data_IF_472111840300
#
_entry.id   IF_472111840300
#
_cell.length_a   1.000
_cell.length_b   1.000
_cell.length_c   1.000
_cell.angle_alpha   90.00
_cell.angle_beta   90.00
_cell.angle_gamma   90.00
#
_symmetry.space_group_name_H-M   'P 1'
#
loop_
_entity.id
_entity.type
_entity.pdbx_description
1 polymer ?
#
# COMPACT_ATOMS: atom_id res chain seq x y z
N UNK A 1 11.61 25.85 -41.74
CA UNK A 1 12.50 26.34 -40.90
C UNK A 1 11.86 26.23 -39.49
N UNK A 2 11.63 24.83 -39.10
CA UNK A 2 10.63 24.06 -37.63
C UNK A 2 11.97 23.59 -36.95
N UNK A 3 12.12 24.39 -35.33
CA UNK A 3 12.46 23.39 -34.60
C UNK A 3 11.80 23.04 -33.65
N UNK A 4 12.20 21.47 -33.89
CA UNK A 4 12.11 20.23 -32.99
C UNK A 4 12.57 20.53 -31.80
N UNK A 5 11.41 20.05 -30.30
CA UNK A 5 11.93 20.52 -29.47
C UNK A 5 12.12 19.10 -28.93
N UNK A 6 13.08 18.46 -28.71
CA UNK A 6 13.19 17.08 -28.48
C UNK A 6 13.15 17.51 -27.08
N UNK A 7 12.80 16.14 -25.87
CA UNK A 7 12.08 16.18 -24.58
C UNK A 7 12.72 14.52 -24.48
N UNK A 8 14.09 14.33 -24.35
CA UNK A 8 14.37 12.93 -23.73
C UNK A 8 13.82 12.18 -22.28
N UNK A 9 12.85 11.07 -23.27
CA UNK A 9 12.48 10.11 -21.82
C UNK A 9 14.37 9.77 -21.44
N UNK A 10 13.94 10.48 -19.57
CA UNK A 10 14.90 8.98 -18.85
C UNK A 10 14.45 8.69 -18.15
N UNK A 11 15.05 7.46 -18.43
CA UNK A 11 14.51 5.93 -17.56
C UNK A 11 15.44 6.13 -16.21
N UNK A 12 14.28 6.53 -15.33
CA UNK A 12 14.80 6.72 -13.52
C UNK A 12 14.80 4.93 -13.43
N UNK A 13 16.04 4.24 -13.75
CA UNK A 13 16.29 3.32 -12.83
C UNK A 13 16.81 3.44 -11.31
N UNK A 14 16.04 2.97 -10.32
CA UNK A 14 16.76 2.83 -9.00
C UNK A 14 18.04 1.81 -8.90
N UNK A 15 18.76 2.67 -8.01
CA UNK A 15 20.17 1.54 -8.07
C UNK A 15 18.93 0.97 -6.32
N UNK A 16 19.20 -0.09 -6.19
CA UNK A 16 19.57 -0.67 -4.89
C UNK A 16 18.31 -1.75 -4.79
N UNK A 17 17.47 -2.19 -4.99
CA UNK A 17 17.74 -3.49 -4.28
C UNK A 17 17.83 -4.91 -5.04
N UNK A 18 19.57 -5.38 -3.84
CA UNK A 18 19.84 -6.80 -4.07
C UNK A 18 19.60 -7.37 -3.22
N UNK A 19 18.77 -8.75 -4.23
CA UNK A 19 18.35 -10.07 -3.24
C UNK A 19 19.47 -10.52 -2.25
N UNK A 20 19.18 -10.84 -0.95
CA UNK A 20 20.29 -11.70 -0.64
C UNK A 20 20.33 -12.91 -1.16
N UNK A 21 21.82 -13.58 -1.83
CA UNK A 21 22.11 -14.96 -2.14
C UNK A 21 21.11 -15.72 -1.44
N UNK A 22 20.65 -16.98 -1.83
CA UNK A 22 20.16 -18.32 -0.78
C UNK A 22 21.43 -19.09 -0.68
N UNK A 23 21.63 -19.75 0.06
CA UNK A 23 22.95 -20.86 0.50
C UNK A 23 22.87 -21.63 -0.79
N UNK A 24 23.91 -22.03 -1.04
CA UNK A 24 23.88 -23.21 -1.86
C UNK A 24 25.19 -23.66 -1.27
N UNK A 25 25.53 -25.30 -1.01
CA UNK A 25 26.44 -25.66 -0.49
C UNK A 25 27.45 -25.95 -1.80
N UNK A 26 28.43 -26.31 -1.04
CA UNK A 26 29.76 -26.03 -2.03
C UNK A 26 30.59 -27.77 -2.42
N UNK A 27 29.91 -28.86 -3.25
CA UNK A 27 30.48 -30.42 -3.52
C UNK A 27 31.81 -29.89 -4.87
N UNK A 28 32.37 -30.39 -4.32
CA UNK A 28 33.68 -30.47 -4.95
C UNK A 28 33.66 -30.93 -6.19
N UNK A 29 34.36 -30.83 -7.30
CA UNK A 29 34.53 -31.99 -8.33
C UNK A 29 35.69 -31.04 -9.58
N UNK A 30 36.59 -32.12 -9.66
CA UNK A 30 37.72 -32.02 -10.28
C UNK A 30 38.25 -31.87 -11.37
N UNK A 31 39.74 -31.03 -11.34
CA UNK A 31 39.99 -30.29 -12.35
C UNK A 31 40.05 -31.53 -13.77
N UNK A 32 40.27 -31.53 -14.93
CA UNK A 32 41.10 -31.72 -16.17
C UNK A 32 41.39 -31.03 -17.39
N UNK A 33 43.13 -30.51 -17.33
CA UNK A 33 43.39 -29.74 -18.48
C UNK A 33 43.60 -30.51 -19.87
N UNK A 34 43.06 -30.04 -20.79
CA UNK A 34 44.24 -30.20 -21.97
C UNK A 34 43.76 -29.66 -23.26
N UNK A 35 44.73 -29.41 -23.85
CA UNK A 35 44.57 -28.71 -25.31
C UNK A 35 44.11 -27.37 -25.74
N UNK A 36 45.50 -25.55 -25.47
CA UNK A 36 45.33 -24.83 -26.43
C UNK A 36 44.99 -24.88 -27.88
N UNK A 37 44.11 -23.86 -28.04
CA UNK A 37 44.17 -23.17 -29.21
C UNK A 37 43.59 -21.75 -28.85
N UNK A 38 44.29 -20.37 -29.10
CA UNK A 38 43.74 -19.29 -28.92
C UNK A 38 42.49 -18.69 -30.21
N UNK A 39 41.73 -18.78 -29.84
CA UNK A 39 40.84 -17.84 -30.61
C UNK A 39 39.96 -16.67 -30.35
N UNK A 40 40.18 -15.56 -30.58
CA UNK A 40 39.60 -14.52 -30.35
C UNK A 40 38.36 -14.08 -30.96
N UNK A 41 37.04 -14.57 -30.27
CA UNK A 41 35.70 -14.43 -30.43
C UNK A 41 35.11 -13.41 -29.87
N UNK A 42 34.63 -12.43 -30.53
CA UNK A 42 33.90 -11.18 -30.47
C UNK A 42 32.58 -11.85 -30.04
N UNK A 43 32.18 -11.41 -29.03
CA UNK A 43 31.18 -11.85 -28.32
C UNK A 43 29.94 -10.40 -28.52
N UNK A 44 29.07 -10.75 -29.93
CA UNK A 44 28.09 -9.97 -30.38
C UNK A 44 27.20 -10.27 -29.20
N UNK A 45 27.28 -8.97 -28.31
CA UNK A 45 26.12 -8.81 -27.81
C UNK A 45 24.68 -8.59 -28.14
N UNK A 46 24.04 -9.32 -28.33
CA UNK A 46 22.58 -9.15 -29.28
C UNK A 46 21.92 -8.56 -27.81
N UNK A 47 21.48 -7.03 -28.39
CA UNK A 47 20.12 -6.70 -26.92
C UNK A 47 19.37 -7.43 -27.06
N UNK A 48 19.38 -7.73 -25.90
CA UNK A 48 18.18 -9.13 -25.34
C UNK A 48 16.50 -8.22 -25.67
N UNK A 49 15.26 -8.37 -26.02
CA UNK A 49 14.49 -7.74 -26.64
C UNK A 49 13.63 -7.06 -25.21
N UNK A 50 13.19 -5.86 -25.07
CA UNK A 50 12.83 -5.33 -23.65
C UNK A 50 11.26 -5.26 -24.21
N UNK A 51 11.24 -6.40 -23.64
CA UNK A 51 8.98 -7.12 -23.45
C UNK A 51 9.31 -7.82 -22.36
N UNK A 52 9.60 -6.48 -21.29
CA UNK A 52 8.86 -6.55 -19.91
C UNK A 52 7.38 -6.19 -20.40
N UNK A 53 6.56 -7.24 -19.52
CA UNK A 53 4.92 -6.59 -20.21
C UNK A 53 4.44 -5.68 -19.46
N UNK A 54 3.93 -4.43 -19.52
CA UNK A 54 3.16 -3.41 -19.43
C UNK A 54 2.22 -4.13 -18.61
N UNK A 55 2.45 -4.00 -17.18
CA UNK A 55 1.55 -4.09 -16.53
C UNK A 55 0.80 -3.28 -15.76
N UNK A 56 0.13 -2.77 -16.60
CA UNK A 56 -1.02 -1.90 -16.57
C UNK A 56 -2.20 -2.22 -15.04
N UNK A 57 -1.84 -1.40 -13.97
CA UNK A 57 -2.32 -2.18 -12.93
C UNK A 57 -3.50 -1.22 -12.23
N UNK A 58 -4.39 -0.57 -13.50
CA UNK A 58 -5.61 -0.21 -13.03
C UNK A 58 -6.39 -1.78 -12.35
N UNK A 59 -6.37 -1.22 -11.33
CA UNK A 59 -6.78 -2.87 -10.40
C UNK A 59 -6.05 -3.46 -9.67
N UNK A 60 -5.54 -3.41 -8.66
CA UNK A 60 -5.30 -4.18 -7.17
C UNK A 60 -6.80 -3.40 -6.14
N UNK A 61 -7.84 -3.97 -6.87
CA UNK A 61 -9.27 -4.20 -6.03
C UNK A 61 -9.37 -5.23 -6.77
N UNK A 62 -9.42 -6.46 -6.89
CA UNK A 62 -9.91 -7.26 -6.83
C UNK A 62 -11.45 -7.20 -6.90
N UNK A 63 -12.11 -7.47 -8.07
CA UNK A 63 -13.89 -7.72 -8.21
C UNK A 63 -14.62 -6.89 -7.23
N UNK A 64 -14.54 -6.20 -6.93
CA UNK A 64 -15.79 -5.34 -5.84
C UNK A 64 -16.52 -6.16 -6.69
N UNK A 65 -17.57 -7.11 -6.06
CA UNK A 65 -18.69 -7.55 -6.10
C UNK A 65 -19.81 -6.16 -6.18
N UNK A 66 -20.19 -5.48 -7.06
CA UNK A 66 -21.07 -4.42 -6.79
C UNK A 66 -22.61 -4.92 -6.50
N UNK A 67 -22.44 -5.03 -4.71
CA UNK A 67 -23.70 -5.52 -4.25
C UNK A 67 -24.59 -4.25 -4.44
N UNK A 68 -25.51 -4.01 -4.83
CA UNK A 68 -26.28 -3.20 -4.64
C UNK A 68 -27.51 -3.40 -2.90
N UNK A 69 -26.36 -3.29 -2.12
CA UNK A 69 -26.92 -3.34 -0.64
C UNK A 69 -27.51 -1.66 -0.69
N UNK A 70 -28.74 -1.58 -0.29
CA UNK A 70 -29.60 -0.23 0.30
C UNK A 70 -28.79 0.08 1.35
N UNK A 71 -28.18 1.16 1.31
CA UNK A 71 -27.44 1.70 2.39
C UNK A 71 -28.42 1.94 3.14
N UNK A 72 -28.47 1.21 4.90
CA UNK A 72 -29.36 1.22 5.76
C UNK A 72 -28.79 3.16 6.44
N UNK A 73 -29.89 3.65 6.39
CA UNK A 73 -29.37 5.22 6.39
C UNK A 73 -28.99 5.18 8.14
N UNK A 74 -27.76 5.59 8.58
CA UNK A 74 -26.57 6.34 9.01
C UNK A 74 -26.92 5.62 10.64
N UNK A 75 -27.33 3.84 10.15
CA UNK A 75 -28.43 3.15 11.57
C UNK A 75 -26.71 2.46 12.17
N UNK A 76 -26.51 3.06 13.50
CA UNK A 76 -25.53 2.63 13.93
C UNK A 76 -24.59 1.37 13.90
N UNK A 77 -23.43 2.29 13.57
CA UNK A 77 -22.19 1.55 14.39
C UNK A 77 -22.77 1.68 16.20
N UNK A 78 -22.92 0.18 16.78
CA UNK A 78 -22.87 0.13 18.11
C UNK A 78 -21.53 0.59 18.37
N UNK A 79 -22.42 2.05 19.02
CA UNK A 79 -21.00 2.87 19.34
C UNK A 79 -19.95 2.28 20.79
N UNK A 80 -18.65 1.82 20.34
CA UNK A 80 -18.00 1.59 21.80
C UNK A 80 -17.60 2.82 22.49
N UNK A 81 -18.60 2.89 23.49
CA UNK A 81 -18.76 3.82 23.95
C UNK A 81 -17.15 4.96 24.29
N UNK A 82 -16.79 6.04 24.46
CA UNK A 82 -15.91 6.85 24.79
C UNK A 82 -14.53 6.88 23.50
N UNK A 83 -15.28 6.59 22.14
CA UNK A 83 -14.89 6.83 20.72
C UNK A 83 -14.99 8.11 20.42
N UNK A 84 -14.22 8.99 19.76
CA UNK A 84 -14.53 10.07 19.07
C UNK A 84 -14.67 10.28 17.79
N UNK A 85 -15.41 10.54 16.61
CA UNK A 85 -15.57 10.49 15.68
C UNK A 85 -14.61 11.12 14.69
N UNK A 86 -13.84 10.53 13.48
CA UNK A 86 -13.10 11.41 13.26
C UNK A 86 -13.24 11.63 11.84
N UNK A 87 -13.04 12.37 10.78
CA UNK A 87 -13.16 12.53 9.35
C UNK A 87 -12.10 12.62 8.50
N UNK A 88 -12.06 11.46 7.69
CA UNK A 88 -10.39 11.13 7.21
C UNK A 88 -10.30 11.47 5.61
N UNK A 89 -9.28 12.66 4.94
CA UNK A 89 -9.66 13.39 3.77
C UNK A 89 -8.33 13.36 3.27
N UNK A 90 -8.78 12.26 2.41
CA UNK A 90 -7.37 12.86 1.23
C UNK A 90 -7.60 13.72 0.12
N UNK A 91 -6.63 13.71 -0.73
CA UNK A 91 -6.54 14.50 -1.56
C UNK A 91 -5.33 14.53 -2.23
N UNK A 92 -5.98 14.28 -3.95
CA UNK A 92 -4.77 14.72 -5.26
C UNK A 92 -4.29 16.11 -4.81
N UNK A 93 -3.02 16.07 -5.17
CA UNK A 93 -2.06 17.17 -5.28
C UNK A 93 -2.66 18.42 -5.71
N UNK A 94 -3.62 17.97 -7.17
CA UNK A 94 -4.37 19.11 -7.38
C UNK A 94 -5.85 19.78 -6.60
N UNK A 95 -5.75 19.16 -4.74
CA UNK A 95 -6.68 19.59 -4.34
C UNK A 95 -8.49 18.90 -4.38
N UNK A 96 -8.17 17.97 -5.77
CA UNK A 96 -8.96 17.20 -5.72
C UNK A 96 -9.40 16.36 -4.94
N UNK A 97 -11.13 15.70 -4.37
CA UNK A 97 -11.43 15.28 -3.11
C UNK A 97 -10.83 13.35 -3.73
N UNK A 98 -10.09 12.81 -3.29
CA UNK A 98 -9.42 11.49 -2.81
C UNK A 98 -10.56 10.86 -2.04
N UNK A 99 -9.96 9.55 -2.18
CA UNK A 99 -10.38 8.89 -0.66
C UNK A 99 -10.66 9.45 0.47
N UNK A 100 -12.28 9.67 1.19
CA UNK A 100 -13.06 9.66 2.52
C UNK A 100 -13.68 8.90 2.96
N UNK A 101 -13.69 9.05 4.71
CA UNK A 101 -14.91 7.86 5.19
C UNK A 101 -14.62 8.64 6.45
N UNK A 102 -15.51 8.22 7.36
CA UNK A 102 -15.42 8.47 9.14
C UNK A 102 -14.83 7.13 9.91
N UNK A 103 -14.19 7.60 10.75
CA UNK A 103 -13.54 6.42 11.55
C UNK A 103 -13.25 7.05 13.24
N UNK A 104 -13.23 5.96 14.13
CA UNK A 104 -13.03 6.34 15.24
C UNK A 104 -11.64 6.66 16.25
N UNK A 105 -11.65 7.80 17.16
CA UNK A 105 -10.14 7.54 17.43
C UNK A 105 -9.81 6.83 18.48
N UNK A 106 -9.15 6.13 18.38
CA UNK A 106 -8.80 5.01 19.54
C UNK A 106 -7.79 5.09 20.89
N UNK A 107 -7.13 6.33 20.10
CA UNK A 107 -5.71 6.97 20.77
C UNK A 107 -4.41 6.80 20.18
N UNK A 108 -3.48 7.14 20.85
CA UNK A 108 -2.38 7.49 20.61
C UNK A 108 -1.13 6.61 20.90
N UNK A 109 0.19 6.07 20.39
CA UNK A 109 1.17 5.94 21.05
C UNK A 109 2.71 6.18 20.58
N UNK A 110 3.50 5.77 21.12
CA UNK A 110 4.83 6.46 20.42
C UNK A 110 5.14 6.26 18.72
N UNK A 111 4.26 5.39 18.05
CA UNK A 111 4.04 5.52 16.66
C UNK A 111 3.21 6.43 15.97
N UNK A 112 2.20 7.18 16.55
CA UNK A 112 1.15 8.26 16.14
C UNK A 112 -0.34 8.17 16.62
N UNK A 113 -0.88 8.24 16.10
CA UNK A 113 -2.41 8.21 16.22
C UNK A 113 -3.23 7.00 15.85
N UNK A 114 -3.81 6.65 16.59
CA UNK A 114 -4.85 5.36 15.70
C UNK A 114 -6.16 5.22 15.45
N UNK A 115 -6.38 5.05 14.29
CA UNK A 115 -8.06 5.09 13.94
C UNK A 115 -8.66 3.85 13.99
N UNK A 116 -9.60 3.83 14.21
CA UNK A 116 -10.44 2.54 14.22
C UNK A 116 -11.74 2.53 13.32
N UNK A 117 -11.70 1.64 11.97
CA UNK A 117 -12.50 1.35 11.09
C UNK A 117 -13.39 -0.32 11.23
N UNK A 118 -14.45 -0.79 12.10
CA UNK A 118 -15.27 -1.29 11.87
C UNK A 118 -15.27 -1.90 10.56
N UNK A 119 -15.66 -3.36 10.68
CA UNK A 119 -16.05 -3.43 9.00
C UNK A 119 -17.71 -3.43 8.90
N UNK A 120 -17.64 -3.06 8.15
CA UNK A 120 -19.04 -2.22 7.35
C UNK A 120 -18.59 -1.11 7.62
N UNK A 121 -17.61 0.18 7.46
CA UNK A 121 -17.20 1.35 7.53
C UNK A 121 -17.63 1.41 5.85
N UNK A 122 -18.03 2.92 5.61
CA UNK A 122 -18.72 3.34 3.87
C UNK A 122 -17.34 4.68 3.58
N UNK A 123 -16.97 3.97 2.45
CA UNK A 123 -15.77 4.95 2.22
C UNK A 123 -15.88 5.47 0.67
N UNK A 124 -15.62 6.40 -0.28
CA UNK A 124 -15.69 6.85 -1.35
C UNK A 124 -14.59 7.74 -1.56
N UNK A 125 -14.04 7.46 -2.85
CA UNK A 125 -13.52 8.10 -3.58
C UNK A 125 -13.99 9.68 -4.23
N UNK A 126 -13.60 10.32 -4.24
CA UNK A 126 -14.09 11.69 -4.74
C UNK A 126 -15.87 11.81 -4.95
N UNK A 127 -16.23 11.67 -5.73
CA UNK A 127 -17.37 11.73 -5.93
C UNK A 127 -18.07 10.13 -6.50
N UNK A 128 -17.21 9.51 -6.69
CA UNK A 128 -17.77 8.09 -7.06
C UNK A 128 -18.96 7.36 -6.00
N UNK A 129 -19.29 6.15 -6.75
CA UNK A 129 -20.33 4.97 -5.80
C UNK A 129 -19.09 4.93 -4.41
N UNK A 130 -19.96 4.94 -3.37
CA UNK A 130 -19.45 4.45 -2.43
C UNK A 130 -18.85 3.03 -2.22
N UNK A 131 -18.02 2.53 -1.57
CA UNK A 131 -17.72 1.06 -0.82
C UNK A 131 -17.94 1.09 0.45
N UNK A 132 -17.75 -0.11 0.64
CA UNK A 132 -17.80 -0.84 1.90
C UNK A 132 -16.21 -1.48 2.55
N UNK A 133 -15.74 -1.51 3.33
CA UNK A 133 -14.72 -2.33 3.70
C UNK A 133 -15.35 -3.71 4.49
N UNK A 134 -15.18 -4.51 4.06
CA UNK A 134 -15.96 -5.85 4.96
C UNK A 134 -15.23 -6.09 5.94
N UNK A 135 -13.77 -6.06 6.02
CA UNK A 135 -13.26 -6.48 7.46
C UNK A 135 -13.04 -5.36 8.17
N UNK A 136 -12.60 -5.32 9.60
CA UNK A 136 -11.95 -3.83 10.17
C UNK A 136 -10.72 -3.26 10.02
N UNK A 137 -10.62 -2.11 9.81
CA UNK A 137 -9.11 -1.57 9.81
C UNK A 137 -8.74 -0.96 10.68
N UNK A 138 -7.60 -0.98 11.10
CA UNK A 138 -6.76 0.11 11.90
C UNK A 138 -6.01 1.09 10.86
N UNK A 139 -5.92 2.25 10.82
CA UNK A 139 -5.13 3.31 10.46
C UNK A 139 -4.29 4.00 11.57
N UNK A 140 -3.18 3.40 11.14
CA UNK A 140 -1.96 4.60 11.83
C UNK A 140 -1.77 6.05 10.88
N UNK A 141 -1.92 7.08 11.86
CA UNK A 141 -1.22 8.65 11.39
C UNK A 141 -0.11 8.38 12.02
N UNK A 142 1.19 8.81 11.73
CA UNK A 142 2.55 9.09 12.68
C UNK A 142 2.21 10.40 12.49
N UNK A 143 2.88 10.67 13.07
CA UNK A 143 3.96 12.46 13.37
C UNK A 143 4.69 12.58 12.44
N UNK A 144 5.08 13.71 11.88
CA UNK A 144 6.12 14.15 10.97
C UNK A 144 6.44 13.26 9.97
N UNK A 145 5.46 12.49 9.31
CA UNK A 145 5.90 11.62 8.27
C UNK A 145 5.18 11.50 6.77
N UNK A 146 5.55 11.20 6.01
CA UNK A 146 5.51 11.15 5.06
C UNK A 146 4.49 9.72 4.23
N UNK A 147 3.71 9.27 5.65
CA UNK A 147 2.94 7.88 4.89
C UNK A 147 1.66 8.15 6.20
N UNK A 148 0.96 7.13 5.84
CA UNK A 148 0.12 6.72 6.50
C UNK A 148 -0.58 5.37 6.54
N UNK A 149 -0.79 4.31 7.52
CA UNK A 149 -0.92 2.74 7.24
C UNK A 149 -2.16 2.31 7.74
N UNK A 150 -2.95 2.00 6.71
CA UNK A 150 -4.36 0.81 7.05
C UNK A 150 -3.57 -0.60 7.24
N UNK A 151 -4.06 -1.14 8.07
CA UNK A 151 -3.60 -2.57 8.93
C UNK A 151 -5.24 -3.34 8.88
N UNK A 152 -5.11 -4.04 8.20
CA UNK A 152 -6.18 -4.89 8.01
C UNK A 152 -6.67 -6.20 8.77
N UNK A 153 -8.26 -6.34 9.11
CA UNK A 153 -8.24 -7.27 9.81
C UNK A 153 -8.50 -9.04 8.66
N UNK A 154 -8.10 -10.32 8.63
CA UNK A 154 -8.27 -11.37 7.72
C UNK A 154 -10.27 -11.56 7.96
N UNK A 155 -10.49 -11.55 6.36
CA UNK A 155 -10.13 -12.56 5.27
C UNK A 155 -9.04 -11.78 4.17
N UNK A 156 -9.04 -10.12 4.63
CA UNK A 156 -8.32 -8.87 4.04
C UNK A 156 -7.04 -9.84 2.82
N UNK A 157 -6.61 -9.65 1.71
CA UNK A 157 -5.67 -10.04 1.01
C UNK A 157 -4.80 -9.56 1.30
N UNK A 158 -4.74 -8.26 1.01
CA UNK A 158 -3.22 -7.21 2.06
C UNK A 158 -3.40 -7.11 3.08
N UNK A 159 -2.34 -7.66 4.32
CA UNK A 159 -2.63 -7.20 5.62
C UNK A 159 -2.02 -5.79 6.09
N UNK A 160 -1.19 -5.15 5.07
CA UNK A 160 -0.78 -3.64 5.50
C UNK A 160 -0.84 -3.15 3.95
N UNK A 161 -1.44 -1.81 4.30
CA UNK A 161 -1.49 -0.77 3.15
C UNK A 161 -0.91 0.27 3.77
N UNK A 162 -0.08 0.81 3.33
CA UNK A 162 0.30 1.98 3.55
C UNK A 162 0.54 3.05 2.10
N UNK A 163 -0.11 4.37 2.06
CA UNK A 163 -0.42 5.56 1.45
C UNK A 163 1.21 6.25 2.11
N UNK A 164 2.04 6.15 0.82
CA UNK A 164 2.48 7.62 0.27
C UNK A 164 2.27 9.11 0.04
N UNK A 165 2.17 9.88 1.20
CA UNK A 165 1.46 10.68 1.34
C UNK A 165 1.83 12.01 2.02
N UNK A 166 1.76 13.51 1.92
CA UNK A 166 2.03 14.59 2.78
C UNK A 166 2.02 13.93 3.80
N UNK A 167 2.88 15.10 4.99
CA UNK A 167 2.37 15.11 6.20
C UNK A 167 1.22 15.46 6.83
N UNK A 168 0.44 14.21 7.51
CA UNK A 168 -0.72 14.68 7.93
C UNK A 168 -1.26 15.80 8.91
N UNK A 169 -2.33 16.32 8.53
CA UNK A 169 -2.58 17.26 9.39
C UNK A 169 -3.95 17.36 10.09
N UNK A 170 -4.20 17.99 11.66
CA UNK A 170 -5.43 17.66 12.11
C UNK A 170 -5.85 19.28 11.63
N UNK A 171 -7.20 19.31 11.60
CA UNK A 171 -8.74 20.65 12.18
C UNK A 171 -9.24 19.80 12.63
N UNK A 172 -8.80 19.86 14.05
CA UNK A 172 -9.97 19.23 15.02
C UNK A 172 -9.96 17.94 14.92
N UNK A 173 -11.60 17.46 14.36
CA UNK A 173 -11.59 15.78 14.45
C UNK A 173 -11.67 15.56 12.70
N UNK A 174 -10.64 16.26 11.85
CA UNK A 174 -10.81 16.28 10.40
C UNK A 174 -8.87 15.99 10.26
N UNK A 175 -8.88 14.73 9.89
CA UNK A 175 -7.84 14.56 9.21
C UNK A 175 -7.51 14.70 7.85
N UNK A 176 -6.24 15.32 7.24
CA UNK A 176 -5.92 15.77 5.86
C UNK A 176 -4.96 15.30 5.84
N UNK A 177 -4.97 15.22 3.95
CA UNK A 177 -3.28 14.27 3.76
C UNK A 177 -3.11 14.72 2.64
N UNK A 178 -2.14 14.36 1.55
CA UNK A 178 -2.49 14.47 -0.01
C UNK A 178 -2.05 13.50 0.29
N UNK A 179 -2.73 12.60 -0.88
CA UNK A 179 -2.23 11.77 -1.20
C UNK A 179 -1.26 11.56 -2.85
N UNK A 180 0.29 10.61 -3.12
CA UNK A 180 1.24 10.88 -4.22
C UNK A 180 1.41 9.93 -4.72
N UNK A 181 -0.05 8.89 -4.91
CA UNK A 181 0.08 7.91 -5.45
C UNK A 181 1.14 6.71 -5.61
N UNK A 182 2.30 6.40 -4.70
CA UNK A 182 3.46 5.67 -4.21
C UNK A 182 2.47 4.64 -3.55
N UNK A 183 2.62 3.41 -3.14
CA UNK A 183 2.13 2.73 -2.18
C UNK A 183 3.05 1.58 -1.45
N UNK A 184 3.08 1.41 -0.19
CA UNK A 184 4.00 0.14 -0.03
C UNK A 184 2.90 -1.05 0.89
N UNK A 185 3.01 -2.21 0.39
CA UNK A 185 2.00 -3.07 0.49
C UNK A 185 3.18 -4.44 1.29
N UNK A 186 2.40 -4.98 2.29
CA UNK A 186 2.68 -6.37 2.76
C UNK A 186 1.56 -7.11 2.23
N UNK A 187 1.50 -8.39 1.89
CA UNK A 187 0.58 -9.49 1.41
C UNK A 187 0.50 -10.56 2.58
N UNK A 188 -0.24 -11.27 2.77
CA UNK A 188 -0.71 -12.31 3.95
C UNK A 188 0.28 -13.05 4.02
N UNK A 189 0.90 -13.55 2.80
CA UNK A 189 2.17 -14.43 2.41
C UNK A 189 3.68 -14.02 2.85
N UNK A 190 3.72 -12.61 3.20
CA UNK A 190 4.53 -11.83 3.60
C UNK A 190 5.55 -10.90 2.42
N UNK A 191 5.07 -11.33 1.57
CA UNK A 191 5.49 -10.73 -0.03
C UNK A 191 5.34 -9.51 0.39
N UNK A 192 6.49 -8.35 0.33
CA UNK A 192 6.40 -6.41 0.73
C UNK A 192 6.52 -6.21 -1.35
N UNK A 193 5.35 -5.09 -1.88
CA UNK A 193 5.50 -4.61 -2.78
C UNK A 193 5.93 -3.16 -2.50
N UNK A 194 6.00 -2.34 -3.48
CA UNK A 194 6.02 -1.34 -3.82
C UNK A 194 5.11 -1.12 -4.90
N UNK A 195 4.21 -0.37 -5.20
CA UNK A 195 3.12 -0.07 -6.35
C UNK A 195 2.56 1.41 -6.74
N UNK A 196 2.11 1.24 -7.65
CA UNK A 196 1.86 2.48 -8.81
C UNK A 196 2.98 3.54 -8.98
N UNK A 197 4.15 3.03 -8.60
CA UNK A 197 5.63 3.73 -9.84
C UNK A 197 5.58 4.67 -10.69
N UNK A 198 4.69 4.06 -11.80
CA UNK A 198 4.08 4.63 -12.86
C UNK A 198 3.04 5.35 -12.75
N UNK A 199 2.21 5.55 -12.25
CA UNK A 199 1.25 6.70 -11.73
C UNK A 199 1.91 7.41 -10.63
N UNK A 200 2.64 7.57 -9.99
CA UNK A 200 3.78 8.25 -9.32
C UNK A 200 4.52 9.14 -10.48
N UNK A 201 5.27 8.51 -11.54
CA UNK A 201 5.95 9.25 -11.74
C UNK A 201 5.14 10.14 -13.30
N UNK A 202 3.93 9.64 -13.65
CA UNK A 202 2.65 10.42 -14.49
C UNK A 202 2.50 11.66 -13.56
N UNK A 203 2.15 11.27 -12.24
CA UNK A 203 1.70 12.03 -11.74
C UNK A 203 2.60 13.54 -10.70
N UNK A 204 3.63 13.05 -10.74
CA UNK A 204 4.77 14.07 -10.72
C UNK A 204 4.66 15.50 -12.11
N UNK A 205 4.57 14.70 -13.43
CA UNK A 205 4.35 15.76 -14.67
C UNK A 205 2.80 16.49 -14.44
N UNK A 206 2.42 15.74 -14.44
CA UNK A 206 0.65 16.34 -14.60
C UNK A 206 0.33 17.55 -13.31
N UNK A 207 0.68 17.10 -12.50
CA UNK A 207 0.43 18.18 -10.72
C UNK A 207 1.67 19.00 -10.19
N UNK A 208 2.98 18.86 -11.26
CA UNK A 208 4.38 19.58 -11.31
C UNK A 208 4.63 19.51 -9.80
N UNK A 209 4.84 18.06 -9.35
CA UNK A 209 5.54 17.80 -7.78
C UNK A 209 6.79 18.70 -7.50
N UNK A 210 6.72 20.02 -6.54
CA UNK A 210 8.27 20.30 -5.97
C UNK A 210 9.18 18.72 -6.03
N UNK A 211 10.69 19.60 -6.54
CA UNK A 211 11.68 18.50 -5.93
C UNK A 211 11.95 17.95 -4.74
N UNK A 212 11.41 18.90 -3.76
CA UNK A 212 11.42 18.12 -2.10
C UNK A 212 10.08 17.54 -2.17
N UNK A 213 9.02 17.67 -2.75
CA UNK A 213 7.60 16.59 -2.67
C UNK A 213 8.06 15.47 -2.84
N UNK A 214 8.81 14.82 -3.99
CA UNK A 214 9.42 13.78 -5.00
C UNK A 214 10.06 13.15 -3.59
N UNK A 215 11.05 14.18 -3.73
CA UNK A 215 12.21 13.61 -2.44
C UNK A 215 12.00 13.04 -1.46
N UNK A 216 11.09 13.28 -0.87
CA UNK A 216 10.70 12.88 0.61
C UNK A 216 9.24 11.84 0.60
N UNK A 217 8.80 11.62 -0.51
CA UNK A 217 7.59 10.73 -0.79
C UNK A 217 8.71 9.40 -0.96
N UNK A 218 9.70 9.74 -2.24
CA UNK A 218 10.64 8.30 -2.46
C UNK A 218 11.52 7.71 -1.43
N UNK A 219 12.02 8.69 -0.74
CA UNK A 219 12.58 8.35 0.86
C UNK A 219 11.44 7.62 1.95
N UNK A 220 10.18 8.16 1.64
CA UNK A 220 9.43 7.68 3.01
C UNK A 220 9.19 5.80 1.83
N UNK A 221 8.92 6.14 1.15
CA UNK A 221 8.44 4.51 0.43
C UNK A 221 9.83 3.58 0.67
N UNK A 222 10.91 4.33 0.63
CA UNK A 222 12.14 3.22 0.65
C UNK A 222 12.34 2.95 1.88
N UNK A 223 12.01 4.09 2.97
CA UNK A 223 12.25 3.87 4.63
C UNK A 223 10.91 2.68 5.26
N UNK A 224 9.87 2.87 4.90
CA UNK A 224 8.94 1.63 4.74
C UNK A 224 9.01 0.33 4.15
N UNK A 225 9.50 0.57 3.12
CA UNK A 225 9.55 -0.84 2.27
C UNK A 225 10.54 -1.71 3.04
N UNK A 226 11.68 -0.73 3.45
CA UNK A 226 13.02 -1.49 4.83
C UNK A 226 12.41 -1.81 5.73
N UNK A 227 11.92 -0.83 6.44
CA UNK A 227 10.66 -1.38 7.80
C UNK A 227 9.89 -2.35 7.99
N UNK A 228 9.09 -2.35 6.57
CA UNK A 228 8.08 -3.49 6.85
C UNK A 228 8.35 -5.11 6.50
N UNK A 229 9.42 -4.78 5.70
CA UNK A 229 10.29 -6.27 5.18
C UNK A 229 11.00 -6.67 6.41
N UNK A 230 11.57 -6.04 7.25
CA UNK A 230 12.41 -6.16 8.63
C UNK A 230 11.40 -6.52 9.51
N UNK A 231 9.91 -6.30 9.25
CA UNK A 231 9.29 -6.19 10.45
C UNK A 231 9.66 -5.98 11.31
N UNK A 232 9.75 -4.52 11.33
CA UNK A 232 10.13 -3.51 12.34
C UNK A 232 8.75 -2.89 12.90
N UNK A 233 8.86 -2.33 13.96
CA UNK A 233 7.44 -1.96 15.01
C UNK A 233 7.27 -0.47 13.86
N UNK A 234 5.87 -0.08 13.91
CA UNK A 234 4.67 -0.92 14.38
C UNK A 234 3.98 -1.81 13.56
N UNK A 235 4.41 -2.53 12.41
CA UNK A 235 4.35 -3.47 11.14
C UNK A 235 4.54 -4.84 11.56
N UNK A 236 5.25 -5.27 12.78
CA UNK A 236 5.34 -6.75 13.50
C UNK A 236 3.97 -6.89 14.21
N UNK A 237 3.84 -6.28 15.33
CA UNK A 237 3.14 -6.49 16.29
C UNK A 237 1.69 -5.57 17.00
N UNK A 238 2.48 -4.53 17.33
CA UNK A 238 1.82 -3.53 18.13
C UNK A 238 0.40 -3.12 16.86
N UNK A 239 0.24 -3.35 15.97
CA UNK A 239 -0.77 -3.20 15.19
C UNK A 239 -2.20 -3.84 15.53
N UNK A 240 -2.12 -4.75 15.80
CA UNK A 240 -2.70 -6.07 16.61
C UNK A 240 -3.62 -5.46 17.46
N UNK A 241 -3.14 -5.10 18.63
CA UNK A 241 -3.70 -4.07 19.79
C UNK A 241 -4.65 -3.75 19.32
N UNK A 242 -4.73 -2.54 18.46
CA UNK A 242 -5.57 -1.58 17.98
C UNK A 242 -6.67 -1.96 16.70
N UNK A 243 -6.19 -3.28 16.58
CA UNK A 243 -7.05 -4.43 15.52
C UNK A 243 -8.16 -4.58 16.24
N UNK A 244 -7.99 -5.18 17.46
CA UNK A 244 -8.16 -6.10 18.13
C UNK A 244 -9.61 -4.90 18.77
N UNK A 245 -9.61 -4.15 19.19
CA UNK A 245 -10.62 -3.05 19.79
C UNK A 245 -11.52 -2.82 18.45
N UNK A 246 -11.41 -3.36 17.22
CA UNK A 246 -12.69 -2.81 16.31
C UNK A 246 -12.76 -4.37 15.51
N UNK A 247 -11.68 -5.29 15.82
CA UNK A 247 -12.40 -6.41 14.80
C UNK A 247 -13.93 -7.17 15.42
N UNK A 248 -14.47 -7.00 16.55
CA UNK A 248 -15.26 -7.57 17.38
C UNK A 248 -15.30 -8.74 17.78
N UNK A 249 -15.82 -9.33 18.48
CA UNK A 249 -15.50 -11.08 18.94
C UNK A 249 -16.28 -11.75 17.45
N UNK A 250 -15.30 -12.92 17.37
CA UNK A 250 -14.99 -13.52 16.26
C UNK A 250 -16.66 -14.39 15.90
N UNK A 251 -17.04 -13.82 15.18
CA UNK A 251 -18.60 -14.34 14.60
C UNK A 251 -18.56 -16.12 14.70
N UNK A 252 -18.86 -17.00 15.74
CA UNK A 252 -19.32 -18.31 15.34
C UNK A 252 -19.91 -18.46 14.10
N UNK A 253 -19.51 -19.77 13.26
CA UNK A 253 -19.85 -20.20 12.16
C UNK A 253 -21.28 -20.22 12.28
N UNK A 254 -22.35 -19.63 12.00
CA UNK A 254 -23.86 -19.79 12.14
C UNK A 254 -23.70 -21.51 12.32
N UNK A 255 -25.11 -22.04 12.76
CA UNK A 255 -25.51 -23.30 12.76
C UNK A 255 -25.78 -23.80 11.27
N UNK A 256 -25.68 -24.88 10.50
CA UNK A 256 -25.56 -25.07 9.38
C UNK A 256 -27.04 -25.41 9.11
N UNK A 257 -27.55 -25.42 8.03
CA UNK A 257 -29.05 -25.01 7.89
C UNK A 257 -29.25 -26.38 7.80
N UNK A 258 -28.46 -26.87 7.50
CA UNK A 258 -29.13 -28.95 6.89
C UNK A 258 -28.28 -29.79 7.56
N UNK A 259 -28.17 -29.60 8.49
CA UNK A 259 -27.69 -30.19 9.78
C UNK A 259 -28.75 -31.13 10.68
N UNK A 260 -29.96 -31.14 10.30
CA UNK A 260 -30.93 -32.46 10.31
C UNK A 260 -31.86 -32.76 9.27
N UNK A 261 -31.35 -34.30 8.82
CA UNK A 261 -31.78 -35.51 8.23
C UNK A 261 -31.54 -36.69 9.22
N UNK A 262 -31.61 -37.08 10.01
CA UNK A 262 -32.12 -38.36 10.84
C UNK A 262 -32.86 -39.25 11.15
#
# INVERSE_FOLDING_TARGET
>A
MRIASDAASAICTWPGLATPPGTAETTAASRSVVDGLLVAGTVLVTPADATRPRRRCQGLWTTATVVHRRVPGRAGLDRVAGMEDVRVRYRKYDGALHWHFDALRLGTDEFGTWLGCPAGTVLQRGHELTLVWEEAQVLLVPVDRWWTANFNAEPHRTEIYCDIASVATWHGDELRAVDLDLDVVRRRDGRVELLDEDEFAEHQVKYGYPPDVVAAAEAAAADLYRSISANEEPFATRYRTWLAKVSGPARSPGPDPDGERG
#
